data_IF_597885890617
#
_entry.id   IF_597885890617
#
_cell.length_a   1.000
_cell.length_b   1.000
_cell.length_c   1.000
_cell.angle_alpha   90.00
_cell.angle_beta   90.00
_cell.angle_gamma   90.00
#
_symmetry.space_group_name_H-M   'P 1'
#
loop_
_entity.id
_entity.type
_entity.pdbx_description
1 polymer ?
#
# COMPACT_ATOMS: atom_id res chain seq x y z
N UNK A 1 -8.50 -6.96 7.65
CA UNK A 1 -8.20 -6.05 6.55
C UNK A 1 -6.94 -6.63 5.43
N UNK A 2 -6.34 -7.26 6.08
CA UNK A 2 -5.04 -7.88 5.31
C UNK A 2 -5.86 -8.52 4.25
N UNK A 3 -6.79 -9.77 4.44
CA UNK A 3 -7.18 -10.70 3.45
C UNK A 3 -7.72 -9.51 2.33
N UNK A 4 -8.43 -8.42 2.69
CA UNK A 4 -8.86 -7.54 1.46
C UNK A 4 -7.70 -6.71 0.42
N UNK A 5 -7.09 -6.37 1.17
CA UNK A 5 -5.69 -5.90 0.53
C UNK A 5 -4.89 -6.84 0.01
N UNK A 6 -5.00 -8.14 0.22
CA UNK A 6 -4.12 -9.20 -0.29
C UNK A 6 -5.05 -9.65 -1.43
N UNK A 7 -6.79 -9.94 -1.35
CA UNK A 7 -7.07 -10.04 -2.45
C UNK A 7 -7.01 -9.04 -3.81
N UNK A 8 -6.97 -7.56 -3.31
CA UNK A 8 -7.05 -6.83 -4.43
C UNK A 8 -5.13 -6.62 -4.96
N UNK A 9 -4.27 -6.53 -3.89
CA UNK A 9 -3.22 -7.10 -4.49
C UNK A 9 -2.57 -7.71 -5.74
N UNK A 10 -3.19 -9.11 -5.21
CA UNK A 10 -2.70 -10.38 -6.23
C UNK A 10 -3.89 -10.54 -7.23
N UNK A 11 -4.97 -9.80 -7.22
CA UNK A 11 -5.94 -9.46 -8.90
C UNK A 11 -4.96 -8.80 -9.26
N UNK A 12 -4.17 -7.81 -9.27
CA UNK A 12 -3.80 -6.73 -9.72
C UNK A 12 -2.61 -7.50 -10.52
N UNK A 13 -1.79 -7.52 -9.27
CA UNK A 13 -0.16 -8.58 -9.76
C UNK A 13 0.24 -9.77 -10.34
N UNK A 14 -0.59 -10.53 -9.84
CA UNK A 14 -0.68 -12.20 -9.83
C UNK A 14 0.65 -12.74 -9.15
N UNK A 15 1.00 -12.12 -7.88
CA UNK A 15 1.98 -12.37 -7.09
C UNK A 15 1.17 -13.61 -6.03
N UNK A 16 1.96 -14.78 -6.09
CA UNK A 16 1.71 -16.02 -5.02
C UNK A 16 2.94 -15.65 -3.70
N UNK A 17 3.68 -14.99 -3.54
CA UNK A 17 4.73 -14.78 -2.41
C UNK A 17 4.95 -13.01 -2.29
N UNK A 18 4.69 -12.78 -0.86
CA UNK A 18 4.71 -12.07 -0.17
C UNK A 18 4.96 -12.06 1.46
N UNK A 19 5.80 -11.55 2.12
CA UNK A 19 5.72 -11.27 3.29
C UNK A 19 4.59 -10.84 4.16
N UNK A 20 3.69 -12.00 4.82
CA UNK A 20 2.72 -12.19 5.13
C UNK A 20 2.53 -11.23 6.93
N UNK A 21 3.88 -11.58 7.45
CA UNK A 21 4.21 -11.10 8.54
C UNK A 21 4.58 -9.84 8.95
N UNK A 22 5.26 -9.58 7.91
CA UNK A 22 5.37 -7.76 7.80
C UNK A 22 4.34 -6.82 6.99
N UNK A 23 3.30 -7.05 6.30
CA UNK A 23 2.13 -6.93 6.04
C UNK A 23 1.30 -7.17 6.81
N UNK A 24 0.92 -7.28 8.03
CA UNK A 24 0.26 -7.19 9.18
C UNK A 24 0.90 -6.59 10.34
N UNK A 25 2.04 -6.06 10.26
CA UNK A 25 2.75 -5.26 11.02
C UNK A 25 2.85 -3.79 10.24
N UNK A 26 2.76 -4.13 9.51
CA UNK A 26 2.57 -2.33 8.58
C UNK A 26 1.15 -2.26 8.39
N UNK A 27 0.26 -2.83 8.47
CA UNK A 27 -1.30 -2.66 8.50
C UNK A 27 -1.30 -2.19 9.64
N UNK A 28 -1.08 -2.83 10.71
CA UNK A 28 -1.07 -2.38 12.41
C UNK A 28 -0.95 -0.82 12.33
N UNK A 29 0.33 -0.73 11.99
CA UNK A 29 0.77 0.59 11.83
C UNK A 29 -0.07 1.75 11.12
N UNK A 30 -0.09 1.43 9.67
CA UNK A 30 -0.97 2.25 8.88
C UNK A 30 -2.76 2.43 9.19
N UNK A 31 -3.36 1.10 10.00
CA UNK A 31 -4.32 1.50 10.33
C UNK A 31 -4.97 2.43 11.81
N UNK A 32 -3.50 2.70 12.17
CA UNK A 32 -3.63 3.82 13.06
C UNK A 32 -4.71 5.33 12.45
N UNK A 33 -3.93 5.45 11.07
CA UNK A 33 -4.54 6.75 10.21
C UNK A 33 -6.55 6.17 10.25
N UNK A 34 -6.84 5.37 10.56
CA UNK A 34 -8.53 5.15 10.03
C UNK A 34 -9.03 5.07 11.57
N UNK A 35 -9.79 6.19 11.65
CA UNK A 35 -10.87 6.70 12.64
C UNK A 35 -11.33 5.28 13.50
N UNK A 36 -12.02 4.95 14.89
CA UNK A 36 -12.83 3.63 15.09
C UNK A 36 -14.31 3.63 14.03
N UNK A 37 -14.56 5.37 13.88
CA UNK A 37 -15.72 5.06 13.21
C UNK A 37 -15.64 4.78 11.70
N UNK A 38 -14.74 4.76 10.73
CA UNK A 38 -14.14 4.54 9.53
C UNK A 38 -14.21 2.91 9.52
N UNK A 39 -13.98 2.73 10.64
CA UNK A 39 -13.45 0.94 10.72
C UNK A 39 -13.91 -0.10 10.16
N UNK A 40 -15.88 0.04 10.75
CA UNK A 40 -16.55 -0.95 9.83
C UNK A 40 -16.95 -0.78 9.04
N UNK A 41 -16.41 0.42 7.87
CA UNK A 41 -16.60 0.92 6.39
C UNK A 41 -15.46 1.08 5.90
N UNK A 42 -14.59 0.70 5.86
CA UNK A 42 -13.48 0.59 5.57
C UNK A 42 -12.88 -0.37 4.63
N UNK A 43 -12.80 -1.76 4.48
CA UNK A 43 -12.89 -2.33 3.66
C UNK A 43 -13.68 -2.22 2.34
N UNK A 44 -14.81 -2.04 2.38
CA UNK A 44 -15.67 -1.39 1.54
C UNK A 44 -14.92 0.14 0.48
N UNK A 45 -14.49 0.62 1.28
CA UNK A 45 -13.67 1.97 0.97
C UNK A 45 -12.70 1.88 0.37
N UNK A 46 -11.76 0.76 0.65
CA UNK A 46 -10.55 -0.09 0.03
C UNK A 46 -10.83 -0.34 -0.94
N UNK A 47 -11.98 -1.24 -1.27
CA UNK A 47 -12.54 -1.76 -2.50
C UNK A 47 -13.01 -0.85 -3.76
N UNK A 48 -14.00 0.17 -3.24
CA UNK A 48 -14.10 0.99 -4.06
C UNK A 48 -12.90 2.12 -4.68
N UNK A 49 -12.10 2.52 -3.72
CA UNK A 49 -10.37 3.05 -4.01
C UNK A 49 -10.13 2.22 -4.77
N UNK A 50 -9.66 0.67 -4.75
CA UNK A 50 -8.94 0.29 -5.55
C UNK A 50 -9.55 -0.06 -6.93
N UNK A 51 -11.21 0.30 -7.18
CA UNK A 51 -11.65 0.14 -8.44
C UNK A 51 -11.11 1.62 -8.91
N UNK A 52 -11.41 2.71 -8.71
CA UNK A 52 -11.19 4.27 -9.06
C UNK A 52 -10.09 4.41 -9.45
N UNK A 53 -8.89 3.73 -8.58
CA UNK A 53 -7.89 4.24 -8.64
C UNK A 53 -7.21 2.98 -9.85
N UNK A 54 -8.14 1.72 -10.56
CA UNK A 54 -7.39 0.73 -10.74
C UNK A 54 -6.62 0.35 -11.54
N UNK A 55 -6.40 1.83 -12.95
CA UNK A 55 -5.14 2.07 -13.85
C UNK A 55 -4.01 2.42 -13.18
N UNK A 56 -4.27 3.19 -12.15
CA UNK A 56 -3.12 3.36 -11.52
C UNK A 56 -2.53 2.69 -10.43
N UNK A 57 -2.91 1.32 -10.04
CA UNK A 57 -2.54 0.83 -9.53
C UNK A 57 -1.63 -0.50 -10.26
N UNK A 58 -2.50 -0.63 -11.50
CA UNK A 58 -1.76 -1.68 -12.58
C UNK A 58 -0.49 -1.24 -12.61
N UNK A 59 -0.32 0.37 -13.34
CA UNK A 59 0.78 1.12 -13.79
C UNK A 59 1.54 0.86 -12.11
N UNK A 60 1.26 1.11 -11.42
CA UNK A 60 2.18 1.09 -10.45
C UNK A 60 3.05 0.23 -9.82
N UNK A 61 2.58 -0.96 -9.88
CA UNK A 61 2.86 -2.64 -9.62
C UNK A 61 3.63 -3.13 -11.34
N UNK A 62 2.90 -2.70 -12.54
CA UNK A 62 3.40 -2.96 -14.13
C UNK A 62 5.00 -3.10 -14.02
N UNK A 63 5.01 -1.50 -13.32
CA UNK A 63 6.45 -0.86 -13.13
C UNK A 63 7.30 -1.28 -12.03
N UNK A 64 7.12 -1.20 -10.53
CA UNK A 64 7.90 -1.76 -9.73
C UNK A 64 7.51 -2.66 -8.81
N UNK A 65 6.18 -3.01 -8.94
CA UNK A 65 5.75 -4.92 -8.20
C UNK A 65 5.99 -5.95 -8.99
N UNK A 66 5.76 -6.80 -8.17
CA UNK A 66 5.88 -8.54 -8.80
C UNK A 66 6.44 -8.23 -10.63
N UNK A 67 7.40 -8.82 -11.24
CA UNK A 67 7.50 -8.78 -12.45
C UNK A 67 7.43 -8.00 -13.30
N UNK A 68 7.27 -6.80 -12.54
CA UNK A 68 7.40 -5.19 -13.13
C UNK A 68 8.78 -5.04 -13.74
N UNK A 69 8.83 -3.72 -14.46
CA UNK A 69 9.73 -3.18 -15.39
C UNK A 69 11.32 -3.17 -14.55
N UNK A 70 10.90 -2.19 -13.35
CA UNK A 70 11.90 -1.93 -12.21
C UNK A 70 11.44 -2.84 -11.23
N UNK A 71 11.15 -4.04 -11.39
CA UNK A 71 11.32 -4.92 -10.02
C UNK A 71 12.23 -4.88 -9.15
N UNK A 72 12.78 -4.02 -8.19
CA UNK A 72 13.51 -4.16 -7.08
C UNK A 72 13.51 -3.96 -6.12
N UNK A 73 12.76 -5.19 -5.06
CA UNK A 73 12.36 -5.41 -3.40
C UNK A 73 13.20 -4.56 -2.93
N UNK A 74 14.42 -4.79 -2.77
CA UNK A 74 15.07 -4.23 -2.47
C UNK A 74 15.16 -2.70 -2.36
N UNK A 75 14.93 -2.01 -3.21
CA UNK A 75 14.76 -0.76 -3.83
C UNK A 75 13.73 -0.32 -2.99
N UNK A 76 12.60 -0.65 -3.01
CA UNK A 76 11.18 -0.67 -2.14
C UNK A 76 10.20 -1.98 -1.91
N UNK A 77 10.30 -2.28 -0.96
CA UNK A 77 9.64 -3.60 -0.03
C UNK A 77 8.15 -2.98 -0.36
N UNK A 78 7.77 -2.58 -0.11
CA UNK A 78 6.31 -1.90 -0.18
C UNK A 78 5.15 -1.89 -1.39
N UNK A 79 6.29 -2.16 -2.79
CA UNK A 79 5.97 -2.48 -4.31
C UNK A 79 5.56 -3.90 -4.32
N UNK A 80 5.62 -5.06 -3.54
CA UNK A 80 5.44 -6.09 -3.18
C UNK A 80 4.91 -6.83 -2.62
N UNK A 81 4.16 -5.95 -1.46
CA UNK A 81 3.57 -6.42 -0.59
C UNK A 81 2.12 -5.93 -0.32
N UNK A 82 1.02 -7.12 0.28
CA UNK A 82 -0.38 -6.51 0.06
C UNK A 82 -1.04 -4.74 0.86
N UNK A 83 0.10 -4.57 1.80
CA UNK A 83 -0.46 -3.16 2.93
C UNK A 83 -0.54 -1.87 1.69
N UNK A 84 0.47 -2.40 0.36
CA UNK A 84 0.99 -1.25 -0.63
C UNK A 84 -0.28 -0.32 -0.84
N UNK A 85 -1.66 -0.97 -1.08
CA UNK A 85 -3.17 -0.92 -1.51
C UNK A 85 -3.73 -0.09 -0.77
N UNK A 86 -3.66 0.09 0.84
CA UNK A 86 -3.92 0.59 1.84
C UNK A 86 -3.16 2.25 1.78
N UNK A 87 -1.58 1.97 1.96
CA UNK A 87 -0.73 2.87 1.57
C UNK A 87 -1.00 4.05 0.56
N UNK A 88 -1.58 3.44 -0.83
CA UNK A 88 -1.80 4.39 -1.61
C UNK A 88 -3.03 4.83 -1.27
N UNK A 89 -3.68 4.19 -0.88
CA UNK A 89 -5.45 4.74 -0.20
C UNK A 89 -5.67 6.03 1.04
N UNK A 90 -4.44 5.45 1.47
CA UNK A 90 -4.05 6.88 2.68
C UNK A 90 -3.23 7.76 2.50
N UNK A 91 -2.03 7.71 1.58
CA UNK A 91 -1.36 8.93 0.40
C UNK A 91 -2.62 9.80 -0.10
N UNK A 92 -3.36 8.96 -0.64
CA UNK A 92 -4.20 10.15 -1.53
C UNK A 92 -5.73 10.42 -0.35
N UNK A 93 -5.87 10.28 0.51
CA UNK A 93 -6.62 10.89 1.75
C UNK A 93 -6.18 11.49 2.75
N UNK A 94 -5.49 10.90 3.25
CA UNK A 94 -4.50 11.25 4.62
C UNK A 94 -2.98 11.33 5.20
N UNK A 95 -2.39 11.86 3.59
CA UNK A 95 -0.78 12.12 3.41
C UNK A 95 0.02 12.46 4.99
N UNK A 96 -0.40 13.70 5.27
CA UNK A 96 0.42 14.17 6.97
C UNK A 96 0.47 13.66 7.72
N UNK A 97 -0.92 12.35 7.93
CA UNK A 97 -1.41 11.76 9.20
C UNK A 97 0.05 10.33 8.73
N UNK A 98 -0.60 9.97 7.74
CA UNK A 98 0.29 8.55 7.08
C UNK A 98 1.67 9.02 7.78
N UNK A 99 1.95 10.16 7.09
CA UNK A 99 3.66 10.51 7.24
C UNK A 99 3.97 10.68 8.92
N UNK A 100 3.24 11.50 9.47
CA UNK A 100 3.36 11.50 11.07
C UNK A 100 3.28 9.58 11.79
N UNK A 101 2.52 9.05 11.48
CA UNK A 101 2.55 7.94 12.22
C UNK A 101 3.50 6.67 11.69
N UNK A 102 3.65 7.04 10.44
CA UNK A 102 4.71 6.03 9.85
C UNK A 102 6.14 6.08 10.72
N UNK A 103 6.41 7.40 10.62
CA UNK A 103 8.13 7.76 11.47
C UNK A 103 8.07 7.82 12.47
N UNK A 104 6.92 7.51 13.27
CA UNK A 104 6.87 7.71 15.01
C UNK A 104 6.69 5.99 15.18
N UNK A 105 6.54 5.10 13.86
CA UNK A 105 6.43 3.56 14.29
C UNK A 105 7.24 2.41 13.52
N UNK A 106 7.24 2.94 12.73
CA UNK A 106 8.37 2.22 11.65
C UNK A 106 9.58 2.66 11.62
N UNK A 107 10.94 2.09 11.99
CA UNK A 107 12.07 2.79 11.21
C UNK A 107 12.53 2.05 10.39
N UNK A 108 12.20 2.73 9.12
CA UNK A 108 12.46 2.76 7.83
C UNK A 108 12.56 3.56 7.03
N UNK A 109 13.40 4.36 7.40
CA UNK A 109 13.86 5.69 6.62
C UNK A 109 13.69 5.73 4.78
N UNK A 110 13.34 6.54 4.92
CA UNK A 110 12.78 6.80 3.26
C UNK A 110 11.69 5.69 2.44
N UNK A 111 11.36 5.02 3.23
CA UNK A 111 10.60 3.62 2.75
C UNK A 111 9.14 4.31 2.23
N UNK A 112 8.46 4.77 2.53
CA UNK A 112 7.22 5.93 2.80
C UNK A 112 7.45 6.62 1.66
N UNK A 113 8.44 8.03 1.72
CA UNK A 113 8.74 8.61 0.60
C UNK A 113 8.95 8.11 -0.77
N UNK A 114 9.76 7.01 -0.76
CA UNK A 114 9.91 6.58 -2.08
C UNK A 114 8.88 5.83 -2.45
N UNK A 115 7.67 5.16 -1.95
CA UNK A 115 6.82 4.30 -2.30
C UNK A 115 5.87 5.96 -2.46
N UNK A 116 5.57 6.93 -1.87
CA UNK A 116 4.48 7.77 -2.14
C UNK A 116 5.27 8.90 -3.89
N UNK A 117 6.62 8.82 -3.67
CA UNK A 117 7.39 9.15 -4.87
C UNK A 117 6.08 8.24 -6.37
N UNK A 118 6.50 7.20 -5.98
CA UNK A 118 6.11 6.13 -7.23
C UNK A 118 5.08 6.09 -7.23
N UNK A 119 3.79 6.31 -6.45
CA UNK A 119 2.96 6.70 -6.41
C UNK A 119 2.23 7.64 -7.11
N UNK A 120 2.56 8.72 -6.66
CA UNK A 120 2.47 10.73 -7.07
C UNK A 120 2.97 11.01 -8.46
N UNK A 121 4.33 10.53 -8.94
CA UNK A 121 4.99 10.46 -10.05
C UNK A 121 5.42 9.54 -10.87
N UNK A 122 5.36 8.41 -10.20
CA UNK A 122 6.24 7.14 -11.08
C UNK A 122 5.16 7.14 -12.10
N UNK A 123 4.25 7.23 -12.18
CA UNK A 123 3.33 6.69 -12.86
C UNK A 123 2.81 7.54 -14.21
#
# INVERSE_FOLDING_TARGET
>A
MLDAAERIFVSLTGASTYDRDLSEEILQVVLKCVSVDEQGGYVRRLEAFAETSRERLVKLYSRYGPGGAFADESHCYLTHQPESVVICERLDTVPMWLDGVWNDEIDAELVLDRFAKYWRFGL
#
